data_IF_175339155726
#
_entry.id   IF_175339155726
#
_cell.length_a   1.000
_cell.length_b   1.000
_cell.length_c   1.000
_cell.angle_alpha   90.00
_cell.angle_beta   90.00
_cell.angle_gamma   90.00
#
_symmetry.space_group_name_H-M   'P 1'
#
loop_
_entity.id
_entity.type
_entity.pdbx_description
1 polymer ?
#
# COMPACT_ATOMS: atom_id res chain seq x y z
N UNK A 1 -3.01 -7.83 -12.08
CA UNK A 1 -2.69 -8.33 -10.76
C UNK A 1 -3.73 -8.02 -9.98
N UNK A 2 -3.82 -8.49 -8.71
CA UNK A 2 -5.33 -9.07 -8.03
C UNK A 2 -5.23 -10.54 -8.29
N UNK A 3 -6.54 -10.99 -7.62
CA UNK A 3 -7.08 -12.37 -7.60
C UNK A 3 -8.47 -12.17 -8.40
N UNK A 4 -8.99 -13.62 -9.44
CA UNK A 4 -10.26 -13.13 -9.83
C UNK A 4 -11.11 -14.30 -8.69
N UNK A 5 -11.76 -13.70 -7.89
CA UNK A 5 -12.75 -14.31 -6.47
C UNK A 5 -13.95 -14.24 -7.45
N UNK A 6 -13.91 -13.45 -8.78
CA UNK A 6 -15.97 -13.58 -9.45
C UNK A 6 -16.23 -14.27 -9.43
N UNK A 7 -17.47 -14.65 -10.49
CA UNK A 7 -18.00 -16.19 -10.74
C UNK A 7 -16.96 -16.53 -12.02
N UNK A 8 -16.16 -15.85 -12.87
CA UNK A 8 -15.48 -15.93 -13.95
C UNK A 8 -14.05 -16.75 -12.73
N UNK A 9 -14.00 -16.74 -11.91
CA UNK A 9 -12.66 -17.27 -11.10
C UNK A 9 -13.17 -18.08 -10.12
N UNK A 10 -12.30 -17.87 -8.67
CA UNK A 10 -12.38 -18.74 -7.80
C UNK A 10 -14.36 -19.16 -7.53
N UNK A 11 -14.96 -17.92 -7.93
CA UNK A 11 -16.41 -18.01 -7.20
C UNK A 11 -16.61 -17.60 -5.71
N UNK A 12 -15.26 -17.32 -4.97
CA UNK A 12 -15.21 -16.90 -3.67
C UNK A 12 -16.76 -15.83 -3.36
N UNK A 13 -16.84 -15.06 -4.28
CA UNK A 13 -17.49 -14.10 -4.09
C UNK A 13 -19.50 -14.89 -4.21
N UNK A 14 -19.39 -15.94 -4.33
CA UNK A 14 -20.41 -16.74 -4.19
C UNK A 14 -21.26 -17.04 -2.69
N UNK A 15 -20.09 -17.01 -1.98
CA UNK A 15 -19.85 -17.00 -0.28
C UNK A 15 -20.35 -16.37 0.28
N UNK A 16 -20.57 -15.02 -0.07
CA UNK A 16 -21.51 -13.78 0.73
C UNK A 16 -23.08 -13.50 -0.04
N UNK A 17 -23.95 -12.94 1.17
CA UNK A 17 -24.98 -12.81 0.90
C UNK A 17 -24.75 -11.76 -0.56
N UNK A 18 -26.21 -12.08 -1.18
CA UNK A 18 -26.30 -12.32 -2.54
C UNK A 18 -26.66 -10.57 -3.01
N UNK A 19 -26.76 -9.17 -2.27
CA UNK A 19 -26.29 -7.73 -2.55
C UNK A 19 -24.80 -7.76 -2.51
N UNK A 20 -23.71 -8.67 -1.18
CA UNK A 20 -22.35 -8.23 -1.55
C UNK A 20 -22.04 -8.91 -2.75
N UNK A 21 -22.19 -10.01 -2.97
CA UNK A 21 -22.07 -11.08 -4.33
C UNK A 21 -22.22 -9.92 -5.15
N UNK A 22 -23.18 -9.41 -5.63
CA UNK A 22 -23.86 -8.51 -6.60
C UNK A 22 -22.76 -7.26 -6.90
N UNK A 23 -22.10 -6.51 -5.81
CA UNK A 23 -21.38 -5.32 -5.84
C UNK A 23 -19.86 -5.94 -6.16
N UNK A 24 -19.09 -6.77 -5.54
CA UNK A 24 -18.09 -7.38 -5.15
C UNK A 24 -17.50 -8.29 -6.64
N UNK A 25 -18.38 -8.27 -7.23
CA UNK A 25 -18.40 -9.40 -8.44
C UNK A 25 -18.22 -8.51 -9.71
N UNK A 26 -19.16 -7.30 -9.33
CA UNK A 26 -18.98 -6.97 -10.89
C UNK A 26 -17.79 -5.43 -11.03
N UNK A 27 -16.80 -5.62 -11.89
CA UNK A 27 -15.59 -4.94 -11.69
C UNK A 27 -16.08 -3.41 -11.49
N UNK A 28 -17.79 -2.67 -12.64
CA UNK A 28 -18.05 -1.05 -11.95
C UNK A 28 -18.22 -0.70 -10.65
N UNK A 29 -18.90 -1.57 -9.91
CA UNK A 29 -19.37 -1.43 -8.49
C UNK A 29 -18.49 -1.82 -7.28
N UNK A 30 -17.78 -2.69 -7.41
CA UNK A 30 -16.81 -2.86 -6.58
C UNK A 30 -15.90 -2.11 -5.86
N UNK A 31 -16.32 -1.26 -4.32
CA UNK A 31 -15.39 -0.33 -3.89
C UNK A 31 -13.38 -0.90 -4.29
N UNK A 32 -12.91 0.35 -4.62
CA UNK A 32 -11.48 0.56 -5.00
C UNK A 32 -10.07 -0.66 -3.86
N UNK A 33 -11.15 -0.06 -2.83
CA UNK A 33 -10.14 -0.64 -1.67
C UNK A 33 -10.30 -2.47 -1.85
N UNK A 34 -11.22 -2.76 -2.54
CA UNK A 34 -11.70 -4.23 -2.54
C UNK A 34 -11.16 -4.90 -3.63
N UNK A 35 -10.84 -3.61 -4.87
CA UNK A 35 -10.87 -4.13 -6.23
C UNK A 35 -9.96 -5.38 -6.12
N UNK A 36 -8.72 -5.21 -5.61
CA UNK A 36 -7.44 -6.31 -6.11
C UNK A 36 -7.89 -7.83 -5.47
N UNK A 37 -8.83 -7.99 -4.19
CA UNK A 37 -9.53 -8.61 -3.82
C UNK A 37 -10.25 -10.03 -4.29
N UNK A 38 -10.95 -9.24 -5.61
CA UNK A 38 -12.44 -9.85 -6.32
C UNK A 38 -12.20 -9.78 -7.49
N UNK A 39 -11.26 -8.95 -8.00
CA UNK A 39 -10.49 -9.05 -9.57
C UNK A 39 -9.39 -9.29 -9.84
N UNK A 40 -9.10 -9.85 -10.84
CA UNK A 40 -7.66 -9.43 -11.85
C UNK A 40 -7.38 -8.57 -12.54
N UNK A 41 -6.97 -7.42 -12.80
CA UNK A 41 -7.10 -6.12 -13.49
C UNK A 41 -6.03 -6.20 -14.17
N UNK A 42 -5.62 -5.45 -15.45
CA UNK A 42 -4.57 -5.04 -16.34
C UNK A 42 -4.05 -4.04 -15.78
N UNK A 43 -2.84 -3.19 -15.14
CA UNK A 43 -1.59 -2.52 -15.01
C UNK A 43 -2.62 -1.14 -15.29
N UNK A 44 -3.16 -1.17 -16.33
CA UNK A 44 -3.52 -0.45 -17.31
C UNK A 44 -5.13 -0.08 -16.87
N UNK A 45 -5.91 -0.66 -16.01
CA UNK A 45 -6.88 -0.31 -14.98
C UNK A 45 -6.92 1.41 -15.08
N UNK A 46 -7.97 1.95 -15.27
CA UNK A 46 -8.19 3.50 -14.88
C UNK A 46 -9.08 3.14 -13.74
N UNK A 47 -8.80 3.59 -12.62
CA UNK A 47 -8.65 3.98 -11.07
C UNK A 47 -9.77 4.90 -11.18
N UNK A 48 -10.63 5.20 -9.83
CA UNK A 48 -11.65 6.37 -10.08
C UNK A 48 -10.96 7.84 -10.08
N UNK A 49 -9.51 7.73 -9.38
CA UNK A 49 -8.80 9.12 -9.28
C UNK A 49 -8.26 9.59 -11.25
N UNK A 50 -8.39 8.65 -11.94
CA UNK A 50 -8.42 8.90 -13.06
C UNK A 50 -6.56 7.58 -13.71
N UNK A 51 -6.09 7.68 -12.85
CA UNK A 51 -4.68 7.25 -12.37
C UNK A 51 -4.75 5.68 -13.40
N UNK A 52 -3.97 5.18 -13.81
CA UNK A 52 -3.36 3.81 -14.03
C UNK A 52 -3.93 2.45 -12.58
N UNK A 53 -3.85 1.93 -12.21
CA UNK A 53 -3.52 0.93 -11.37
C UNK A 53 -2.47 0.64 -10.95
N UNK A 54 -1.01 0.53 -12.29
CA UNK A 54 0.48 1.07 -11.65
C UNK A 54 0.44 2.29 -11.05
N UNK A 55 0.01 3.48 -11.52
CA UNK A 55 0.11 5.12 -11.09
C UNK A 55 -0.09 4.94 -9.54
N UNK A 56 -1.60 4.74 -9.87
CA UNK A 56 -2.60 4.48 -8.55
C UNK A 56 -1.49 3.57 -7.23
N UNK A 57 -1.42 2.76 -7.50
CA UNK A 57 -0.10 1.70 -6.13
C UNK A 57 0.68 2.71 -5.96
N UNK A 58 1.81 3.12 -7.03
CA UNK A 58 2.92 3.83 -6.53
C UNK A 58 2.36 5.13 -5.73
N UNK A 59 1.44 5.36 -5.99
CA UNK A 59 0.98 6.81 -5.38
C UNK A 59 0.56 6.22 -3.78
N UNK A 60 0.04 5.23 -3.23
CA UNK A 60 -0.75 4.54 -2.72
C UNK A 60 0.02 4.56 -1.34
N UNK A 61 1.00 3.83 -2.20
CA UNK A 61 2.26 3.22 -1.03
C UNK A 61 3.32 4.69 -0.93
N UNK A 62 3.30 5.66 -1.83
CA UNK A 62 4.06 7.13 -0.95
C UNK A 62 3.33 7.57 -0.48
N UNK A 63 1.74 8.21 -0.58
CA UNK A 63 0.88 8.69 0.61
C UNK A 63 1.00 7.93 1.54
N UNK A 64 1.55 6.86 1.53
CA UNK A 64 1.40 6.09 3.31
C UNK A 64 2.39 6.67 4.19
N UNK A 65 3.81 6.74 2.96
CA UNK A 65 4.88 7.69 4.20
C UNK A 65 4.57 9.20 4.76
N UNK A 66 3.60 9.80 3.61
CA UNK A 66 3.52 11.61 3.92
C UNK A 66 2.43 10.92 5.59
N UNK A 67 1.46 10.16 5.24
CA UNK A 67 0.63 10.19 6.20
C UNK A 67 1.48 9.76 7.92
N UNK A 68 2.83 9.41 7.44
CA UNK A 68 3.46 8.97 9.14
C UNK A 68 4.23 10.43 8.87
N UNK A 69 4.87 11.06 8.24
CA UNK A 69 5.24 12.43 8.30
C UNK A 69 4.40 13.46 9.12
N UNK A 70 2.89 13.24 9.20
CA UNK A 70 2.38 14.27 9.08
C UNK A 70 1.67 13.69 10.62
N UNK A 71 1.66 12.56 11.37
CA UNK A 71 1.65 11.73 12.05
C UNK A 71 2.91 12.43 13.32
N UNK A 72 4.28 12.27 12.88
CA UNK A 72 5.37 13.12 13.30
C UNK A 72 5.12 14.55 13.78
N UNK A 73 4.97 15.12 12.39
CA UNK A 73 4.53 16.72 12.56
C UNK A 73 3.27 16.64 13.94
N UNK A 74 2.26 16.50 13.67
CA UNK A 74 1.21 16.56 14.81
C UNK A 74 1.65 16.40 16.40
N UNK A 75 2.56 15.16 16.25
CA UNK A 75 2.87 14.66 17.60
C UNK A 75 3.73 15.57 17.85
N UNK A 76 4.91 16.85 17.28
CA UNK A 76 5.56 17.42 17.54
C UNK A 76 4.69 18.74 18.26
N UNK A 77 3.52 19.39 17.68
CA UNK A 77 2.80 20.11 17.85
C UNK A 77 1.79 20.03 18.98
N UNK A 78 1.58 19.05 19.44
CA UNK A 78 0.45 18.47 20.86
C UNK A 78 1.47 17.80 21.12
N UNK A 79 2.58 17.24 21.38
CA UNK A 79 3.57 16.97 22.07
C UNK A 79 4.22 17.24 23.24
N UNK A 80 4.20 18.54 23.29
CA UNK A 80 4.50 19.79 24.81
C UNK A 80 3.59 19.28 25.82
N UNK A 81 2.25 19.02 25.42
CA UNK A 81 0.97 18.47 26.42
C UNK A 81 0.59 17.29 26.90
N UNK A 82 1.69 16.37 27.13
CA UNK A 82 1.87 15.54 26.94
C UNK A 82 3.55 15.19 27.76
N UNK A 83 3.63 14.44 29.26
CA UNK A 83 4.66 14.48 29.82
C UNK A 83 5.57 13.86 29.23
N UNK A 84 7.00 14.04 29.67
CA UNK A 84 8.43 14.11 29.15
C UNK A 84 8.43 12.13 28.09
N UNK A 85 8.40 11.33 28.71
CA UNK A 85 8.23 10.35 28.97
C UNK A 85 8.18 9.27 27.57
N UNK A 86 6.32 9.77 27.79
CA UNK A 86 5.50 9.25 26.60
C UNK A 86 5.53 10.17 25.57
N UNK A 87 5.79 11.44 25.63
CA UNK A 87 6.49 12.48 24.43
C UNK A 87 7.76 11.44 23.60
N UNK A 88 8.59 11.78 24.48
CA UNK A 88 9.74 11.40 23.74
C UNK A 88 10.03 9.60 22.97
N UNK A 89 8.92 9.10 23.94
CA UNK A 89 9.06 7.16 23.19
C UNK A 89 8.19 7.41 22.19
N UNK A 90 6.67 7.80 22.15
CA UNK A 90 6.50 8.14 20.65
C UNK A 90 7.28 8.75 19.61
N UNK A 91 7.72 10.03 20.05
CA UNK A 91 8.33 10.47 18.97
C UNK A 91 9.72 9.82 18.07
N UNK A 92 10.16 8.66 19.16
CA UNK A 92 11.24 7.78 19.02
C UNK A 92 10.29 6.66 17.58
N UNK A 93 9.31 6.45 18.15
CA UNK A 93 8.86 5.41 17.58
C UNK A 93 7.93 5.68 16.21
N UNK A 94 7.52 6.99 16.36
CA UNK A 94 7.14 7.68 15.10
C UNK A 94 8.30 7.73 14.04
N UNK A 95 9.36 8.35 14.17
CA UNK A 95 10.61 7.81 13.70
C UNK A 95 10.92 7.08 12.87
N UNK A 96 10.95 5.79 14.03
CA UNK A 96 11.40 4.37 13.22
C UNK A 96 10.26 4.38 12.20
N UNK A 97 9.11 4.51 12.71
CA UNK A 97 7.70 4.22 11.61
C UNK A 97 8.00 4.64 10.32
N UNK A 98 8.53 5.88 10.54
CA UNK A 98 8.54 6.63 9.11
C UNK A 98 9.48 5.72 8.21
N UNK A 99 10.56 5.52 8.64
CA UNK A 99 11.42 4.48 8.14
C UNK A 99 11.36 3.30 7.89
N UNK A 100 10.85 2.64 8.58
CA UNK A 100 9.81 1.60 8.32
C UNK A 100 8.83 1.72 6.83
N UNK A 101 7.97 2.40 6.64
CA UNK A 101 7.54 3.13 5.93
C UNK A 101 7.86 2.93 4.81
N UNK A 102 8.36 4.23 5.01
CA UNK A 102 9.79 4.40 3.49
C UNK A 102 10.36 2.76 3.14
N UNK A 103 10.81 2.27 4.27
CA UNK A 103 11.56 0.83 3.37
C UNK A 103 10.38 -0.41 2.62
N UNK A 104 9.16 0.00 3.24
CA UNK A 104 8.29 -1.17 2.80
C UNK A 104 7.74 -0.27 1.48
N UNK A 105 7.56 0.86 1.50
CA UNK A 105 7.07 1.62 0.33
C UNK A 105 7.99 1.22 -0.80
N UNK A 106 9.28 1.66 -0.64
CA UNK A 106 10.47 1.39 -1.74
C UNK A 106 10.29 -0.35 -2.16
N UNK A 107 10.57 -1.28 -0.79
CA UNK A 107 10.32 -2.41 -1.62
C UNK A 107 9.50 -3.24 -2.38
N UNK A 108 8.18 -3.00 -1.75
CA UNK A 108 7.04 -3.16 -2.73
C UNK A 108 6.67 -2.22 -3.66
N UNK A 109 7.72 -1.44 -4.29
CA UNK A 109 7.33 -0.82 -5.65
C UNK A 109 8.44 -1.33 -6.61
N UNK A 110 9.46 -1.40 -5.83
CA UNK A 110 10.50 -2.37 -6.75
C UNK A 110 10.44 -3.51 -6.98
N UNK A 111 9.42 -4.11 -6.18
CA UNK A 111 9.08 -5.74 -6.86
C UNK A 111 8.45 -5.34 -7.33
N UNK A 112 6.77 -4.51 -7.55
CA UNK A 112 6.00 -4.38 -8.36
C UNK A 112 6.81 -4.17 -9.91
N UNK A 113 7.49 -3.18 -9.75
CA UNK A 113 7.98 -2.46 -10.98
C UNK A 113 8.68 -4.08 -11.84
N UNK A 114 9.31 -4.68 -11.48
CA UNK A 114 9.53 -6.06 -12.23
C UNK A 114 8.30 -6.64 -12.57
N UNK A 115 7.18 -6.54 -12.00
CA UNK A 115 6.11 -7.34 -12.99
C UNK A 115 5.08 -6.57 -13.76
N UNK A 116 5.08 -5.20 -13.83
CA UNK A 116 4.25 -3.99 -14.43
C UNK A 116 5.30 -3.84 -15.28
N UNK A 117 6.53 -3.78 -15.32
CA UNK A 117 7.44 -3.48 -16.56
C UNK A 117 6.95 -1.74 -16.90
N UNK A 118 6.70 -0.96 -15.54
CA UNK A 118 6.42 0.62 -16.06
C UNK A 118 6.95 1.68 -15.30
N UNK A 119 7.45 2.66 -15.69
CA UNK A 119 8.55 3.79 -14.95
C UNK A 119 7.16 4.11 -14.02
N UNK A 120 8.27 4.59 -12.74
CA UNK A 120 8.03 5.56 -11.89
C UNK A 120 6.59 6.66 -12.52
N UNK A 121 5.93 6.99 -11.60
CA UNK A 121 5.05 8.25 -12.53
C UNK A 121 5.78 9.38 -12.05
N UNK A 122 5.68 10.27 -12.89
CA UNK A 122 6.43 11.35 -12.90
C UNK A 122 5.51 12.29 -11.43
N UNK A 123 7.08 13.13 -10.55
CA UNK A 123 6.32 13.72 -9.34
C UNK A 123 6.70 12.59 -8.04
N UNK A 124 6.97 11.39 -8.32
CA UNK A 124 6.92 10.54 -6.82
C UNK A 124 8.36 10.05 -7.45
N UNK A 125 9.45 9.93 -6.34
CA UNK A 125 11.07 9.40 -6.15
C UNK A 125 10.66 8.06 -6.09
N UNK A 126 11.84 7.27 -7.13
CA UNK A 126 12.34 6.40 -7.34
C UNK A 126 12.78 5.67 -5.81
N UNK A 127 12.30 4.09 -5.87
CA UNK A 127 12.98 3.29 -4.87
C UNK A 127 14.38 3.73 -4.35
N UNK A 128 15.36 4.23 -3.52
CA UNK A 128 15.97 4.49 -2.98
C UNK A 128 17.27 3.15 -3.64
N UNK A 129 17.33 1.83 -3.39
CA UNK A 129 18.00 1.00 -3.46
C UNK A 129 16.80 0.02 -5.15
N UNK A 130 17.71 -1.00 -5.58
CA UNK A 130 17.23 -1.79 -6.38
C UNK A 130 16.78 -3.08 -5.81
N UNK A 131 15.79 -3.63 -6.73
CA UNK A 131 14.96 -4.72 -5.73
C UNK A 131 15.99 -5.95 -5.37
N UNK A 132 16.97 -6.11 -5.80
CA UNK A 132 17.99 -7.33 -4.80
C UNK A 132 18.88 -7.11 -3.74
N UNK A 133 18.59 -5.24 -3.28
CA UNK A 133 18.89 -4.85 -1.98
C UNK A 133 17.69 -5.33 -1.12
N UNK A 134 16.59 -5.02 -1.04
CA UNK A 134 15.91 -5.24 -0.82
C UNK A 134 15.40 -6.88 -0.27
N UNK A 135 15.53 -7.22 -1.17
CA UNK A 135 15.84 -9.23 -1.09
C UNK A 135 16.59 -9.48 -0.18
N UNK A 136 17.70 -9.07 0.00
CA UNK A 136 18.71 -9.64 0.68
C UNK A 136 18.90 -9.14 2.06
N UNK A 137 18.24 -8.18 2.33
CA UNK A 137 17.63 -7.80 3.86
C UNK A 137 16.99 -8.88 4.93
N UNK A 138 17.81 -9.26 5.95
CA UNK A 138 17.10 -10.51 6.54
C UNK A 138 16.67 -9.89 8.45
N UNK A 139 15.75 -10.36 7.96
CA UNK A 139 14.54 -9.95 9.53
C UNK A 139 14.39 -11.29 10.42
N UNK A 140 14.69 -11.50 11.52
CA UNK A 140 14.92 -13.15 12.00
C UNK A 140 13.41 -12.76 12.41
N UNK A 141 13.21 -12.05 13.28
CA UNK A 141 12.02 -11.67 14.26
C UNK A 141 10.77 -11.14 13.40
N UNK A 142 10.64 -11.16 12.04
CA UNK A 142 9.99 -10.81 11.28
C UNK A 142 8.66 -11.56 11.54
N UNK A 143 7.19 -11.41 11.13
CA UNK A 143 5.93 -11.93 11.70
C UNK A 143 5.98 -12.88 10.03
N UNK A 144 5.86 -14.76 10.08
CA UNK A 144 5.88 -14.84 9.04
C UNK A 144 7.05 -16.08 8.30
N UNK A 145 7.79 -16.15 9.47
CA UNK A 145 9.03 -17.52 9.18
C UNK A 145 7.58 -18.69 9.49
#
# INVERSE_FOLDING_TARGET
>A
IGFDRSASGSNAVAQYAAPVAAEFGDLRRVPQDYLLWFHHVPWSYRMHSGRTLWDELVYRYTHGVDVVREMRKTWDEVGPLVDAERREQVATFLRIQEKEAMWWRDACVAYFQTSSQRPIPSGLPPPEHPLDYYKSLSFPYAPGH
#
